data_IF_649906459109
#
_entry.id   IF_649906459109
#
_cell.length_a   1.000
_cell.length_b   1.000
_cell.length_c   1.000
_cell.angle_alpha   90.00
_cell.angle_beta   90.00
_cell.angle_gamma   90.00
#
_symmetry.space_group_name_H-M   'P 1'
#
loop_
_entity.id
_entity.type
_entity.pdbx_description
1 polymer ?
#
# COMPACT_ATOMS: atom_id res chain seq x y z
N UNK A 1 19.59 -5.36 8.58
CA UNK A 1 19.00 -6.54 8.82
C UNK A 1 17.33 -6.42 8.26
N UNK A 2 16.50 -7.86 8.02
CA UNK A 2 15.34 -7.47 7.71
C UNK A 2 14.35 -7.78 8.82
N UNK A 3 13.14 -7.82 8.91
CA UNK A 3 12.32 -7.64 10.29
C UNK A 3 12.35 -9.48 10.56
N UNK A 4 12.51 -9.88 9.69
CA UNK A 4 12.59 -11.64 9.72
C UNK A 4 14.26 -12.15 10.59
N UNK A 5 15.33 -11.36 10.07
CA UNK A 5 16.41 -11.44 10.28
C UNK A 5 16.15 -11.00 11.86
N UNK A 6 15.95 -10.02 12.00
CA UNK A 6 15.45 -9.79 13.60
C UNK A 6 14.74 -10.14 14.39
N UNK A 7 13.80 -10.74 14.31
CA UNK A 7 12.70 -11.75 14.83
C UNK A 7 13.79 -12.81 15.28
N UNK A 8 14.58 -13.61 14.27
CA UNK A 8 15.04 -14.90 14.65
C UNK A 8 16.55 -14.37 15.61
N UNK A 9 16.65 -13.39 15.57
CA UNK A 9 18.43 -13.08 16.83
C UNK A 9 17.67 -12.89 17.60
N UNK A 10 16.19 -12.16 18.59
CA UNK A 10 15.58 -12.00 19.48
C UNK A 10 15.30 -14.07 19.98
N UNK A 11 14.91 -14.43 19.19
CA UNK A 11 14.44 -15.90 19.07
C UNK A 11 16.24 -16.48 19.69
N UNK A 12 16.76 -16.78 19.27
CA UNK A 12 18.09 -17.34 19.22
C UNK A 12 18.89 -17.20 20.77
N UNK A 13 18.62 -15.21 20.77
CA UNK A 13 19.08 -15.34 22.26
C UNK A 13 18.31 -15.60 23.06
N UNK A 14 17.01 -15.85 23.28
CA UNK A 14 16.05 -16.04 24.16
C UNK A 14 15.47 -15.30 24.90
N UNK A 15 15.69 -14.01 23.97
CA UNK A 15 15.10 -12.63 24.40
C UNK A 15 14.00 -12.25 23.93
N UNK A 16 12.53 -13.08 24.78
CA UNK A 16 11.77 -13.14 24.66
C UNK A 16 11.26 -11.67 24.94
N UNK A 17 11.51 -10.78 26.17
CA UNK A 17 10.84 -9.62 26.53
C UNK A 17 11.37 -8.41 25.48
N UNK A 18 12.67 -8.55 24.99
CA UNK A 18 12.83 -7.76 23.50
C UNK A 18 11.84 -7.94 22.32
N UNK A 19 11.62 -9.09 21.57
CA UNK A 19 11.17 -9.20 21.05
C UNK A 19 9.59 -9.39 21.27
N UNK A 20 9.13 -9.43 22.40
CA UNK A 20 7.66 -8.40 22.85
C UNK A 20 7.49 -7.28 22.05
N UNK A 21 8.37 -6.38 22.65
CA UNK A 21 8.96 -5.24 22.53
C UNK A 21 8.65 -4.56 20.87
N UNK A 22 9.99 -5.43 20.67
CA UNK A 22 9.77 -4.88 19.00
C UNK A 22 9.03 -5.29 18.17
N UNK A 23 8.09 -6.22 18.86
CA UNK A 23 6.88 -6.78 17.70
C UNK A 23 5.89 -5.76 18.03
N UNK A 24 5.26 -5.47 18.95
CA UNK A 24 4.61 -4.57 19.26
C UNK A 24 4.55 -2.95 18.72
N UNK A 25 5.57 -2.53 19.21
CA UNK A 25 6.19 -0.81 18.66
C UNK A 25 6.82 -0.99 17.13
N UNK A 26 7.17 -2.03 16.57
CA UNK A 26 7.58 -2.25 15.14
C UNK A 26 6.36 -2.77 14.31
N UNK A 27 6.67 -4.20 14.27
CA UNK A 27 5.51 -4.97 13.34
C UNK A 27 4.44 -4.49 13.52
N UNK A 28 3.66 -4.70 15.05
CA UNK A 28 2.22 -3.92 14.78
C UNK A 28 2.09 -2.94 13.94
N UNK A 29 2.36 -1.64 14.12
CA UNK A 29 2.09 -0.41 14.02
C UNK A 29 2.23 -0.25 11.87
N UNK A 30 3.60 -1.25 11.50
CA UNK A 30 3.66 -1.92 10.33
C UNK A 30 2.86 -2.27 9.68
N UNK A 31 1.93 -3.31 10.30
CA UNK A 31 0.88 -3.52 9.60
C UNK A 31 -0.49 -3.50 9.54
N UNK A 32 -1.01 -2.41 10.48
CA UNK A 32 -2.02 -1.28 10.20
C UNK A 32 -1.61 -0.18 9.45
N UNK A 33 -0.45 -0.19 9.17
CA UNK A 33 -0.43 0.94 7.70
C UNK A 33 -0.28 0.19 6.39
N UNK A 34 0.18 -1.01 6.87
CA UNK A 34 -0.08 -2.05 5.67
C UNK A 34 -1.67 -2.02 5.42
N UNK A 35 -2.86 -2.37 6.08
CA UNK A 35 -4.09 -2.75 6.31
C UNK A 35 -4.51 -1.33 5.66
N UNK A 36 -3.89 -0.35 6.17
CA UNK A 36 -4.75 1.05 5.77
C UNK A 36 -4.26 1.74 4.34
N UNK A 37 -2.85 0.98 3.76
CA UNK A 37 -2.60 1.22 2.49
C UNK A 37 -3.40 0.59 1.41
N UNK A 38 -3.78 -0.57 1.43
CA UNK A 38 -4.22 -2.07 1.37
C UNK A 38 -5.63 -1.30 1.02
N UNK A 39 -6.43 -1.09 1.72
CA UNK A 39 -7.86 0.07 1.74
C UNK A 39 -7.68 0.95 0.93
N UNK A 40 -6.83 2.02 0.54
CA UNK A 40 -6.62 3.35 -0.34
C UNK A 40 -6.61 2.73 -1.39
N UNK A 41 -5.70 0.80 -2.22
CA UNK A 41 -6.06 0.81 -3.39
C UNK A 41 -6.94 0.33 -3.54
N UNK A 42 -7.79 -0.43 -2.80
CA UNK A 42 -8.99 -0.90 -2.42
C UNK A 42 -10.19 -0.12 -3.23
N UNK A 43 -9.71 1.24 -2.85
CA UNK A 43 -10.52 2.06 -3.55
C UNK A 43 -10.96 2.12 -5.24
N UNK A 44 -9.77 1.70 -5.83
CA UNK A 44 -10.01 1.60 -7.29
C UNK A 44 -10.24 0.33 -7.72
N UNK A 45 -11.15 -0.29 -6.54
CA UNK A 45 -12.26 -1.58 -7.30
C UNK A 45 -13.02 -1.03 -8.49
N UNK A 46 -13.04 0.15 -8.25
CA UNK A 46 -14.92 1.09 -9.06
C UNK A 46 -13.94 0.83 -10.29
N UNK A 47 -12.56 1.31 -10.32
CA UNK A 47 -11.84 1.84 -11.67
C UNK A 47 -12.02 0.26 -12.76
N UNK A 48 -12.73 0.28 -13.77
CA UNK A 48 -12.96 -0.92 -14.65
C UNK A 48 -12.19 -0.64 -15.76
N UNK A 49 -11.83 0.42 -16.41
CA UNK A 49 -10.39 0.54 -17.20
C UNK A 49 -9.45 -0.35 -16.71
N UNK A 50 -8.78 -0.90 -17.30
CA UNK A 50 -7.66 -1.76 -16.67
C UNK A 50 -6.21 -0.84 -16.64
N UNK A 51 -6.17 -0.37 -17.67
CA UNK A 51 -5.01 0.73 -17.82
C UNK A 51 -4.77 1.52 -17.02
N UNK A 52 -5.83 2.52 -16.99
CA UNK A 52 -5.98 3.71 -15.66
C UNK A 52 -5.95 2.99 -14.34
N UNK A 53 -6.34 1.94 -13.93
CA UNK A 53 -6.37 1.18 -12.81
C UNK A 53 -4.66 0.76 -12.62
N UNK A 54 -4.20 0.41 -13.75
CA UNK A 54 -2.61 0.14 -13.10
C UNK A 54 -1.51 1.70 -13.11
N UNK A 55 -2.13 2.40 -13.70
CA UNK A 55 -1.16 3.73 -13.88
C UNK A 55 -1.96 4.34 -12.57
N UNK A 56 -2.51 4.43 -11.90
CA UNK A 56 -3.27 5.13 -10.22
C UNK A 56 -2.86 4.09 -9.49
N UNK A 57 -3.02 2.42 -9.44
CA UNK A 57 -2.66 1.83 -8.40
C UNK A 57 -0.68 1.80 -8.43
N UNK A 58 0.16 2.22 -9.52
CA UNK A 58 1.57 2.48 -9.12
C UNK A 58 1.78 3.92 -9.07
N UNK A 59 1.15 4.95 -8.96
CA UNK A 59 1.10 6.28 -8.20
C UNK A 59 0.83 6.33 -7.01
N UNK A 60 -0.14 5.44 -6.58
CA UNK A 60 -0.74 5.31 -4.79
C UNK A 60 0.56 4.35 -4.43
N UNK A 61 0.97 3.42 -4.66
CA UNK A 61 2.28 2.26 -4.17
C UNK A 61 3.17 3.53 -3.83
N UNK A 62 3.70 4.03 -5.17
CA UNK A 62 5.01 4.99 -4.93
C UNK A 62 5.09 6.27 -3.66
N UNK A 63 3.15 7.09 -3.96
CA UNK A 63 3.35 7.60 -3.03
C UNK A 63 2.87 7.28 -1.34
N UNK A 64 2.63 6.30 -1.47
CA UNK A 64 2.96 5.52 -0.17
C UNK A 64 4.23 5.47 0.26
N UNK A 65 5.38 4.66 -0.42
CA UNK A 65 6.59 4.74 -0.52
C UNK A 65 7.33 5.91 0.08
N UNK A 66 6.48 7.12 -0.54
CA UNK A 66 6.87 8.57 -0.13
C UNK A 66 6.43 8.78 1.09
N UNK A 67 5.91 8.52 1.87
CA UNK A 67 4.78 8.71 3.46
C UNK A 67 3.83 9.69 2.74
N UNK A 68 3.56 10.46 1.25
CA UNK A 68 2.84 11.23 1.00
C UNK A 68 1.52 10.71 1.32
N UNK A 69 0.60 11.46 1.56
CA UNK A 69 -0.91 10.80 2.39
C UNK A 69 -1.57 11.56 0.84
N UNK A 70 -2.45 10.50 0.95
CA UNK A 70 -3.34 10.22 -0.35
C UNK A 70 -4.59 10.20 -0.46
N UNK A 71 -5.84 10.67 -0.83
CA UNK A 71 -7.18 10.44 -0.71
C UNK A 71 -7.90 10.04 -1.98
N UNK A 72 -8.34 9.11 -2.41
CA UNK A 72 -9.39 8.51 -3.22
C UNK A 72 -10.90 8.17 -3.09
N UNK A 73 -11.70 9.18 -3.71
CA UNK A 73 -13.09 8.47 -3.87
C UNK A 73 -13.40 8.32 -4.98
N UNK A 74 -13.93 7.13 -5.29
CA UNK A 74 -14.74 6.32 -6.32
C UNK A 74 -16.12 5.90 -6.11
N UNK A 75 -17.27 6.69 -6.44
CA UNK A 75 -18.35 6.33 -5.39
C UNK A 75 -19.08 4.87 -6.69
N UNK A 76 -19.04 5.16 -7.79
CA UNK A 76 -19.53 4.70 -8.73
C UNK A 76 -18.56 4.19 -9.97
N UNK A 77 -18.86 2.86 -10.50
CA UNK A 77 -17.99 2.11 -11.16
C UNK A 77 -17.80 2.93 -12.53
N UNK A 78 -16.69 3.05 -13.05
CA UNK A 78 -15.72 3.56 -14.01
C UNK A 78 -15.73 3.00 -14.95
N UNK A 79 -16.61 2.69 -16.23
CA UNK A 79 -16.48 1.62 -16.98
C UNK A 79 -15.53 1.78 -18.62
N UNK A 80 -15.95 3.50 -18.94
CA UNK A 80 -15.12 3.62 -20.19
C UNK A 80 -14.86 5.43 -19.89
N UNK A 81 -13.83 5.72 -20.12
CA UNK A 81 -13.60 7.07 -20.33
C UNK A 81 -13.26 7.53 -22.31
N UNK A 82 -13.74 8.44 -22.10
CA UNK A 82 -14.73 9.14 -23.66
C UNK A 82 -13.22 10.05 -23.98
N UNK A 83 -11.83 9.56 -23.89
CA UNK A 83 -10.37 10.09 -24.55
C UNK A 83 -9.89 8.61 -24.99
N UNK A 84 -8.85 8.97 -25.65
CA UNK A 84 -7.76 8.32 -26.06
C UNK A 84 -6.85 7.54 -24.97
N UNK A 85 -6.85 6.07 -24.59
CA UNK A 85 -5.75 5.84 -23.56
C UNK A 85 -4.30 6.10 -23.71
N UNK A 86 -3.81 6.50 -24.35
CA UNK A 86 -2.39 7.01 -24.44
C UNK A 86 -2.25 8.47 -23.78
N UNK A 87 -3.24 9.24 -24.70
CA UNK A 87 -3.44 10.68 -24.22
C UNK A 87 -3.77 10.62 -22.69
N UNK A 88 -4.57 10.10 -22.36
CA UNK A 88 -5.39 9.72 -20.52
C UNK A 88 -4.24 9.58 -19.95
N UNK A 89 -3.48 8.38 -20.24
CA UNK A 89 -2.35 7.23 -19.60
C UNK A 89 -1.00 8.66 -19.07
N UNK A 90 -0.99 9.75 -20.19
CA UNK A 90 0.16 10.82 -19.74
C UNK A 90 -0.48 11.85 -19.65
N UNK A 91 -1.59 11.67 -18.89
CA UNK A 91 -2.21 13.24 -17.73
C UNK A 91 -2.56 12.45 -16.61
N UNK A 92 -2.53 11.28 -16.52
CA UNK A 92 -2.90 10.67 -15.17
C UNK A 92 -1.79 10.78 -14.58
#
# INVERSE_FOLDING_TARGET
INIISSLMGYIENKDMDGLERYFNKRILCLSEGIEANNLKIGNLKNIKVTEIKGILSSKLIRAQELEIDTFIDIVEPIEKINMDIIDLSRIV
#
